data_IF_832158601871
#
_entry.id   IF_832158601871
#
_cell.length_a   1.000
_cell.length_b   1.000
_cell.length_c   1.000
_cell.angle_alpha   90.00
_cell.angle_beta   90.00
_cell.angle_gamma   90.00
#
_symmetry.space_group_name_H-M   'P 1'
#
loop_
_entity.id
_entity.type
_entity.pdbx_description
1 polymer ?
#
# COMPACT_ATOMS: atom_id res chain seq x y z
N UNK A 1 -59.41 -7.76 5.75
CA UNK A 1 -58.29 -7.69 4.44
C UNK A 1 -57.39 -6.05 5.85
N UNK A 2 -56.35 -6.28 6.62
CA UNK A 2 -55.84 -5.51 6.95
C UNK A 2 -54.27 -4.65 6.32
N UNK A 3 -54.18 -4.37 5.45
CA UNK A 3 -52.46 -4.24 5.04
C UNK A 3 -52.07 -2.83 6.02
N UNK A 4 -51.21 -3.48 6.71
CA UNK A 4 -50.19 -2.87 7.48
C UNK A 4 -48.88 -2.70 6.22
N UNK A 5 -49.04 -1.04 6.04
CA UNK A 5 -47.93 -0.50 5.37
C UNK A 5 -46.52 -0.73 6.15
N UNK A 6 -45.31 -1.75 5.34
CA UNK A 6 -44.72 -1.88 5.89
C UNK A 6 -43.80 -0.84 5.44
N UNK A 7 -43.40 0.43 6.09
CA UNK A 7 -42.65 1.28 5.31
C UNK A 7 -41.30 0.98 5.28
N UNK A 8 -41.00 0.83 4.14
CA UNK A 8 -39.86 0.66 3.18
C UNK A 8 -38.44 1.23 3.86
N UNK A 9 -38.10 1.83 4.47
CA UNK A 9 -36.86 1.85 4.82
C UNK A 9 -35.68 2.98 3.73
N UNK A 10 -35.79 3.80 3.46
CA UNK A 10 -35.02 4.77 2.28
C UNK A 10 -33.59 3.96 2.31
N UNK A 11 -33.46 4.03 0.69
CA UNK A 11 -32.01 3.62 0.91
C UNK A 11 -31.37 4.67 0.48
N UNK A 12 -30.45 4.95 1.51
CA UNK A 12 -28.77 5.53 1.44
C UNK A 12 -29.06 7.44 1.57
N UNK A 13 -29.32 7.51 3.10
CA UNK A 13 -28.38 8.63 3.98
C UNK A 13 -27.12 7.96 4.20
N UNK A 14 -26.13 7.85 3.23
CA UNK A 14 -24.83 7.04 3.92
C UNK A 14 -24.01 8.63 4.54
N UNK A 15 -23.99 8.18 5.61
CA UNK A 15 -23.65 9.04 6.93
C UNK A 15 -22.16 9.39 6.48
N UNK A 16 -21.87 10.41 5.68
CA UNK A 16 -20.45 10.64 5.94
C UNK A 16 -19.57 10.22 6.92
N UNK A 17 -18.71 9.48 7.01
CA UNK A 17 -17.77 8.84 7.64
C UNK A 17 -17.20 10.15 8.89
N UNK A 18 -17.14 10.22 10.12
CA UNK A 18 -16.70 11.76 10.92
C UNK A 18 -14.93 11.25 10.77
N UNK A 19 -14.69 12.73 10.74
CA UNK A 19 -13.31 13.14 10.41
C UNK A 19 -12.42 12.07 11.18
N UNK A 20 -12.49 11.73 12.37
CA UNK A 20 -11.79 11.25 13.24
C UNK A 20 -11.83 9.84 12.77
N UNK A 21 -12.82 9.02 12.43
CA UNK A 21 -13.63 7.78 12.01
C UNK A 21 -12.70 7.93 10.65
N UNK A 22 -12.43 8.43 9.57
CA UNK A 22 -11.65 8.54 8.32
C UNK A 22 -10.28 8.78 8.67
N UNK A 23 -9.80 9.28 9.47
CA UNK A 23 -8.43 9.35 10.19
C UNK A 23 -8.26 8.24 10.38
N UNK A 24 -8.53 7.54 11.31
CA UNK A 24 -8.30 6.43 11.58
C UNK A 24 -8.38 5.06 10.72
N UNK A 25 -9.52 5.54 9.71
CA UNK A 25 -9.55 4.21 8.63
C UNK A 25 -8.07 4.39 7.37
N UNK A 26 -7.76 5.69 7.18
CA UNK A 26 -6.97 5.84 6.32
C UNK A 26 -5.25 5.66 6.66
N UNK A 27 -4.87 5.77 8.29
CA UNK A 27 -4.14 5.32 9.17
C UNK A 27 -3.48 4.10 9.19
N UNK A 28 -4.58 3.40 8.84
CA UNK A 28 -5.14 1.83 8.86
C UNK A 28 -4.50 1.47 7.89
N UNK A 29 -5.26 1.54 6.46
CA UNK A 29 -4.64 1.46 5.11
C UNK A 29 -3.12 1.48 4.98
N UNK A 30 -2.59 3.17 5.63
CA UNK A 30 -1.12 3.36 5.04
C UNK A 30 -0.28 1.98 5.68
N UNK A 31 -0.77 1.79 6.57
CA UNK A 31 -0.07 0.80 8.01
C UNK A 31 -0.34 -0.64 7.07
N UNK A 32 -1.38 -0.93 6.61
CA UNK A 32 -1.08 -1.93 5.81
C UNK A 32 -0.63 -2.19 4.28
N UNK A 33 -0.84 -0.84 3.74
CA UNK A 33 0.15 -1.08 2.80
C UNK A 33 1.56 -0.71 2.84
N UNK A 34 1.82 -0.33 4.02
CA UNK A 34 3.58 -0.41 4.17
C UNK A 34 3.69 -1.44 4.69
N UNK A 35 3.10 -2.51 5.42
CA UNK A 35 3.26 -3.86 5.41
C UNK A 35 3.37 -4.62 3.98
N UNK A 36 2.35 -4.46 3.12
CA UNK A 36 2.35 -5.26 1.65
C UNK A 36 3.16 -4.70 1.11
N UNK A 37 3.96 -3.43 1.02
CA UNK A 37 5.65 -3.36 0.18
C UNK A 37 6.52 -4.24 1.12
N UNK A 38 6.95 -4.45 2.46
CA UNK A 38 7.73 -5.23 3.12
C UNK A 38 7.42 -6.46 2.33
N UNK A 39 6.41 -6.96 2.52
CA UNK A 39 6.10 -8.78 1.97
C UNK A 39 6.65 -8.74 0.45
N UNK A 40 6.61 -7.60 -0.35
CA UNK A 40 6.79 -7.67 -1.84
C UNK A 40 7.90 -7.49 -1.85
N UNK A 41 8.92 -6.98 -1.22
CA UNK A 41 10.30 -6.68 -0.90
C UNK A 41 10.87 -8.58 -0.96
N UNK A 42 10.34 -8.99 0.32
CA UNK A 42 10.97 -10.32 0.61
C UNK A 42 10.44 -10.86 -0.56
N UNK A 43 9.47 -11.11 -1.06
CA UNK A 43 9.00 -12.07 -2.18
C UNK A 43 10.02 -11.75 -3.22
N UNK A 44 9.98 -10.49 -3.62
CA UNK A 44 11.22 -10.28 -4.58
C UNK A 44 12.19 -10.84 -4.57
N UNK A 45 12.91 -10.81 -3.35
CA UNK A 45 14.29 -11.07 -2.96
C UNK A 45 14.42 -12.94 -3.00
N UNK A 46 13.82 -13.34 -2.57
CA UNK A 46 12.98 -14.73 -2.76
C UNK A 46 12.65 -15.39 -4.39
N UNK A 47 12.30 -14.42 -4.57
CA UNK A 47 12.12 -14.42 -6.41
C UNK A 47 13.87 -14.67 -7.01
N UNK A 48 14.74 -13.47 -6.82
CA UNK A 48 15.63 -13.37 -7.28
C UNK A 48 16.49 -14.45 -6.49
N UNK A 49 16.88 -14.66 -5.42
CA UNK A 49 17.58 -16.00 -5.14
C UNK A 49 17.11 -17.37 -5.80
N UNK A 50 15.42 -17.74 -5.92
CA UNK A 50 15.29 -19.17 -7.00
C UNK A 50 15.63 -19.28 -8.40
N UNK A 51 15.55 -17.54 -8.90
CA UNK A 51 16.15 -17.80 -10.15
C UNK A 51 17.66 -17.93 -10.34
N UNK A 52 18.47 -17.38 -9.29
CA UNK A 52 19.82 -17.35 -9.04
C UNK A 52 20.29 -18.80 -9.20
N UNK A 53 19.62 -19.19 -7.96
CA UNK A 53 20.23 -20.60 -7.30
C UNK A 53 19.27 -21.99 -7.73
N UNK A 54 18.00 -22.01 -8.39
CA UNK A 54 17.48 -23.01 -8.46
C UNK A 54 16.77 -23.71 -7.15
N UNK A 55 17.37 -23.08 -6.13
CA UNK A 55 17.27 -24.14 -4.86
C UNK A 55 15.42 -23.12 -4.62
N UNK A 56 15.19 -24.97 -4.32
CA UNK A 56 13.30 -25.01 -4.58
C UNK A 56 12.80 -24.51 -3.15
N UNK A 57 13.82 -24.60 -1.89
CA UNK A 57 13.48 -24.21 -0.79
C UNK A 57 13.01 -22.24 -0.86
N UNK A 58 12.89 -21.26 -1.56
CA UNK A 58 12.76 -20.57 -2.03
C UNK A 58 11.34 -20.11 -2.45
N UNK A 59 11.07 -21.26 -3.22
CA UNK A 59 9.79 -21.49 -3.71
C UNK A 59 8.74 -21.26 -2.45
N UNK A 60 9.06 -21.94 -1.13
CA UNK A 60 8.12 -22.08 -0.05
C UNK A 60 8.24 -20.38 0.29
N UNK A 61 9.19 -19.72 0.49
CA UNK A 61 9.27 -18.39 0.97
C UNK A 61 7.93 -17.39 -0.32
N UNK A 62 8.47 -17.93 -1.44
CA UNK A 62 7.80 -16.92 -2.49
C UNK A 62 6.36 -17.11 -2.41
N UNK A 63 5.56 -18.24 -2.02
CA UNK A 63 4.55 -18.45 -1.67
C UNK A 63 4.06 -17.97 -0.08
N UNK A 64 4.21 -18.26 0.30
CA UNK A 64 4.36 -17.65 2.03
C UNK A 64 4.23 -16.14 1.84
N UNK A 65 5.34 -15.56 1.40
CA UNK A 65 4.87 -13.50 0.96
C UNK A 65 3.69 -13.27 -0.29
N UNK A 66 3.41 -14.21 -0.76
CA UNK A 66 2.47 -13.95 -1.70
C UNK A 66 1.26 -13.66 -1.30
N UNK A 67 0.70 -14.98 -0.37
CA UNK A 67 -0.51 -15.44 0.53
C UNK A 67 -0.78 -14.11 1.42
N UNK A 68 0.64 -13.42 1.99
CA UNK A 68 0.80 -12.44 2.63
C UNK A 68 0.20 -11.14 2.56
N UNK A 69 0.33 -10.91 1.06
CA UNK A 69 0.29 -10.02 0.33
C UNK A 69 -1.15 -9.65 -0.25
N UNK A 70 -1.77 -11.48 -0.77
CA UNK A 70 -2.58 -11.57 -0.88
C UNK A 70 -4.23 -11.10 0.05
N UNK A 71 -4.06 -11.28 1.20
CA UNK A 71 -4.62 -11.54 2.14
C UNK A 71 -4.39 -10.08 2.76
N UNK A 72 -3.80 -9.14 2.72
CA UNK A 72 -3.70 -8.11 3.09
C UNK A 72 -4.26 -6.84 2.07
N UNK A 73 -4.17 -7.51 0.89
CA UNK A 73 -5.18 -6.91 -0.24
C UNK A 73 -6.56 -7.07 -0.51
N UNK A 74 -6.99 -8.29 0.39
CA UNK A 74 -8.27 -8.53 0.54
C UNK A 74 -8.73 -7.35 1.70
N UNK A 75 -7.95 -7.77 2.88
CA UNK A 75 -8.35 -6.88 3.54
C UNK A 75 -8.63 -5.28 3.11
N UNK A 76 -8.06 -4.53 2.74
CA UNK A 76 -8.03 -3.16 2.12
C UNK A 76 -9.32 -3.30 0.98
N UNK A 77 -9.76 -4.29 -0.01
CA UNK A 77 -10.71 -4.47 -0.90
C UNK A 77 -11.91 -4.56 -0.08
N UNK A 78 -12.09 -5.54 1.23
CA UNK A 78 -13.46 -5.49 1.68
C UNK A 78 -13.85 -4.03 2.64
N UNK A 79 -12.59 -3.05 3.06
CA UNK A 79 -12.58 -2.02 3.77
C UNK A 79 -12.78 -1.04 2.67
N UNK A 80 -12.77 -0.92 1.19
CA UNK A 80 -12.88 -0.47 -0.04
C UNK A 80 -14.36 -0.58 -0.23
N UNK A 81 -14.84 -1.35 -0.22
CA UNK A 81 -16.57 -2.29 -0.22
C UNK A 81 -17.36 -1.39 0.66
N UNK A 82 -17.03 -1.05 1.76
CA UNK A 82 -17.38 -0.81 3.22
C UNK A 82 -16.80 0.85 3.05
N UNK A 83 -16.61 1.30 2.58
CA UNK A 83 -15.61 2.53 2.40
C UNK A 83 -15.31 3.25 1.17
N UNK A 84 -16.46 3.37 -0.10
CA UNK A 84 -15.42 3.82 -1.21
C UNK A 84 -15.24 4.85 -1.44
N UNK A 85 -16.05 5.87 -0.93
CA UNK A 85 -15.44 7.57 -0.61
C UNK A 85 -14.28 7.88 0.10
N UNK A 86 -14.14 6.62 0.92
CA UNK A 86 -12.99 7.24 2.04
C UNK A 86 -11.72 6.65 1.46
N UNK A 87 -11.43 5.56 0.71
CA UNK A 87 -10.26 4.35 0.14
C UNK A 87 -10.38 4.50 -1.37
N UNK A 88 -10.85 5.73 -2.12
CA UNK A 88 -10.72 5.93 -3.62
C UNK A 88 -9.43 6.14 -3.86
N UNK A 89 -8.52 6.30 -5.24
CA UNK A 89 -7.80 7.23 -5.72
C UNK A 89 -6.81 6.46 -5.30
N UNK A 90 -5.48 6.68 -4.22
CA UNK A 90 -4.22 6.31 -4.37
C UNK A 90 -4.65 4.72 -4.03
N UNK A 91 -5.31 4.66 -2.76
CA UNK A 91 -5.32 3.02 -2.38
C UNK A 91 -5.67 1.90 -3.21
N UNK A 92 -6.68 2.31 -4.01
CA UNK A 92 -7.00 1.44 -5.61
C UNK A 92 -5.83 1.59 -6.31
N UNK A 93 -4.90 2.66 -6.39
CA UNK A 93 -4.30 2.22 -7.33
C UNK A 93 -2.65 1.37 -6.55
N UNK A 94 -2.89 1.62 -5.31
CA UNK A 94 -1.35 0.93 -4.87
C UNK A 94 -1.69 -0.69 -4.67
N UNK A 95 -2.90 -0.92 -4.15
CA UNK A 95 -3.30 -2.49 -4.30
C UNK A 95 -3.58 -2.70 -5.92
N UNK A 96 -3.90 -2.07 -7.14
CA UNK A 96 -3.38 -2.88 -8.17
C UNK A 96 -2.20 -2.79 -8.84
N UNK A 97 -1.01 -1.80 -8.20
CA UNK A 97 0.36 -1.91 -8.18
C UNK A 97 0.94 -3.37 -7.57
N UNK A 98 0.88 -3.85 -6.50
CA UNK A 98 0.87 -4.45 -5.60
C UNK A 98 0.52 -6.08 -6.41
N UNK A 99 -0.90 -6.08 -6.88
CA UNK A 99 -1.30 -6.95 -7.71
C UNK A 99 0.04 -7.74 -8.57
N UNK A 100 -0.24 -6.33 -9.20
CA UNK A 100 0.73 -6.73 -10.53
C UNK A 100 1.84 -7.25 -9.82
N UNK A 101 2.67 -6.59 -9.36
CA UNK A 101 3.84 -7.06 -8.61
C UNK A 101 4.12 -8.43 -8.10
N UNK A 102 2.96 -8.89 -7.83
CA UNK A 102 3.50 -10.56 -7.35
C UNK A 102 2.58 -11.08 -8.11
N UNK A 103 1.95 -11.21 -9.62
CA UNK A 103 1.70 -11.87 -9.99
C UNK A 103 0.20 -12.28 -9.70
N UNK A 104 -0.37 -11.66 -9.08
CA UNK A 104 -1.90 -11.98 -8.33
C UNK A 104 -2.70 -13.20 -9.78
N UNK A 105 -3.25 -14.38 -9.41
CA UNK A 105 -3.56 -15.55 -10.46
C UNK A 105 -2.57 -16.10 -11.43
N UNK A 106 -1.50 -16.10 -11.47
CA UNK A 106 -0.54 -16.32 -12.47
C UNK A 106 -0.02 -17.97 -11.78
N UNK A 107 0.69 -18.73 -12.31
CA UNK A 107 1.39 -19.76 -11.97
C UNK A 107 2.92 -19.21 -11.74
N UNK A 108 4.13 -20.20 -11.12
CA UNK A 108 4.79 -19.70 -10.54
C UNK A 108 5.99 -19.07 -11.54
N UNK A 109 5.41 -20.33 -12.56
CA UNK A 109 6.82 -20.36 -13.98
C UNK A 109 6.00 -18.82 -14.71
N UNK A 110 4.94 -18.92 -14.93
CA UNK A 110 4.31 -17.29 -15.72
C UNK A 110 4.70 -16.22 -14.52
N UNK A 111 5.16 -16.23 -13.60
CA UNK A 111 5.32 -14.82 -12.48
C UNK A 111 7.21 -14.91 -12.37
N UNK A 112 7.87 -16.05 -12.78
CA UNK A 112 9.35 -16.11 -12.95
C UNK A 112 9.39 -15.10 -13.94
N UNK A 113 8.68 -15.56 -15.19
CA UNK A 113 8.98 -14.90 -16.61
C UNK A 113 8.56 -13.76 -16.58
N UNK A 114 7.46 -12.98 -15.90
CA UNK A 114 7.17 -11.83 -15.66
C UNK A 114 8.26 -11.01 -14.76
N UNK A 115 8.64 -12.00 -13.34
CA UNK A 115 9.58 -10.76 -13.10
C UNK A 115 11.32 -10.40 -13.51
N UNK A 116 11.50 -11.85 -14.47
CA UNK A 116 12.74 -11.29 -15.47
C UNK A 116 12.42 -10.08 -16.12
N UNK A 117 11.12 -9.77 -16.95
CA UNK A 117 10.67 -8.92 -17.18
C UNK A 117 10.48 -7.53 -16.97
N UNK A 118 9.62 -7.26 -16.08
CA UNK A 118 9.10 -6.37 -15.29
C UNK A 118 10.02 -5.71 -14.01
N UNK A 119 10.41 -6.60 -12.67
CA UNK A 119 10.76 -6.55 -11.38
C UNK A 119 10.91 -4.68 -11.44
N UNK A 120 12.21 -4.55 -12.55
CA UNK A 120 12.57 -2.73 -12.17
C UNK A 120 11.57 -1.99 -12.58
N UNK A 121 10.80 -2.37 -13.09
CA UNK A 121 9.54 -1.09 -13.76
C UNK A 121 8.97 -1.08 -12.21
N UNK A 122 8.33 -2.07 -11.71
CA UNK A 122 7.68 -2.19 -10.91
C UNK A 122 7.34 -2.05 -9.79
N UNK A 123 8.63 -2.31 -9.15
CA UNK A 123 9.81 -1.61 -7.89
C UNK A 123 9.80 0.16 -7.66
N UNK A 124 9.64 0.46 -9.45
CA UNK A 124 10.19 2.08 -9.49
C UNK A 124 8.40 2.54 -9.51
N UNK A 125 7.60 2.01 -10.15
CA UNK A 125 6.54 2.72 -9.90
C UNK A 125 5.48 2.48 -8.70
N UNK A 126 5.77 1.51 -7.54
CA UNK A 126 5.62 1.35 -6.04
C UNK A 126 5.97 2.35 -5.48
N UNK A 127 7.43 2.41 -5.75
CA UNK A 127 7.90 3.71 -4.59
C UNK A 127 7.55 4.68 -5.16
N UNK A 128 7.75 5.13 -6.40
CA UNK A 128 6.76 6.64 -6.78
C UNK A 128 6.10 6.54 -5.81
N UNK A 129 4.38 5.86 -6.37
CA UNK A 129 3.54 5.89 -5.65
C UNK A 129 3.55 5.93 -4.21
N UNK A 130 4.33 5.12 -3.66
CA UNK A 130 4.38 5.37 -1.77
C UNK A 130 5.52 6.98 -1.37
N UNK A 131 6.30 6.91 -2.42
CA UNK A 131 7.23 7.99 -1.97
C UNK A 131 6.81 9.56 -2.59
N UNK A 132 5.44 9.72 -3.21
CA UNK A 132 4.90 11.25 -3.76
C UNK A 132 4.49 11.92 -2.28
N UNK A 133 4.44 10.66 -1.32
CA UNK A 133 4.18 12.19 -0.24
C UNK A 133 5.68 12.69 0.49
N UNK A 134 6.50 12.00 0.07
CA UNK A 134 7.79 12.86 0.92
C UNK A 134 8.11 14.20 0.52
N UNK A 135 8.10 14.19 -0.96
CA UNK A 135 8.01 15.56 -1.87
C UNK A 135 6.98 16.31 -1.49
N UNK A 136 5.83 16.36 -0.59
CA UNK A 136 4.84 17.20 -0.49
C UNK A 136 4.75 17.66 0.98
N UNK A 137 6.14 17.19 1.31
CA UNK A 137 6.16 17.49 2.83
C UNK A 137 6.99 18.96 2.54
N UNK A 138 6.70 19.91 3.58
CA UNK A 138 7.51 21.25 2.95
C UNK A 138 9.14 20.77 3.23
N UNK A 139 9.39 20.72 2.17
CA UNK A 139 11.08 21.00 1.80
C UNK A 139 11.36 22.28 2.28
N UNK A 140 12.18 22.64 3.35
CA UNK A 140 12.45 23.66 4.14
C UNK A 140 13.44 23.38 3.77
N UNK A 141 14.09 25.15 3.11
CA UNK A 141 15.48 25.28 2.52
C UNK A 141 16.43 25.29 3.79
N UNK A 142 17.99 25.31 3.75
CA UNK A 142 18.86 25.53 4.90
C UNK A 142 18.44 26.71 5.08
N UNK A 143 18.03 27.79 4.78
CA UNK A 143 18.07 28.80 5.39
C UNK A 143 16.80 28.97 6.34
N UNK A 144 15.57 28.23 6.09
CA UNK A 144 14.52 28.32 6.52
C UNK A 144 14.61 27.52 8.01
N UNK A 145 15.47 26.37 7.92
CA UNK A 145 16.11 25.71 9.04
C UNK A 145 16.40 26.80 10.25
N UNK A 146 17.75 27.15 9.92
CA UNK A 146 18.56 28.12 10.60
C UNK A 146 17.77 29.06 11.24
N UNK A 147 16.79 29.57 10.62
CA UNK A 147 15.23 30.78 10.87
C UNK A 147 14.76 29.88 12.09
N UNK A 148 14.04 28.73 11.54
CA UNK A 148 13.29 27.99 12.90
C UNK A 148 13.86 27.65 14.00
N UNK A 149 15.57 27.04 13.80
CA UNK A 149 16.42 26.90 14.84
C UNK A 149 17.01 28.02 16.05
N UNK A 150 16.86 29.43 15.22
CA UNK A 150 17.00 31.09 16.14
C UNK A 150 15.74 30.84 17.35
N UNK A 151 14.36 30.67 16.40
CA UNK A 151 12.99 30.75 17.16
C UNK A 151 12.85 29.63 18.22
N UNK A 152 13.70 28.81 18.31
CA UNK A 152 13.14 27.24 19.05
C UNK A 152 12.29 26.60 18.50
N UNK A 153 12.40 26.25 17.16
CA UNK A 153 11.37 25.35 16.76
C UNK A 153 12.13 24.40 16.21
N UNK A 154 11.86 23.54 16.48
CA UNK A 154 12.59 21.98 15.91
C UNK A 154 11.98 21.56 15.06
N UNK A 155 11.81 21.78 13.50
CA UNK A 155 11.57 21.34 12.39
C UNK A 155 12.85 20.08 12.44
N UNK A 156 12.21 18.94 12.82
CA UNK A 156 13.36 17.85 12.34
C UNK A 156 13.89 17.51 11.61
N UNK A 157 14.91 17.11 11.32
CA UNK A 157 15.68 16.43 10.22
C UNK A 157 15.24 15.23 9.86
N UNK A 158 15.58 14.97 8.91
CA UNK A 158 15.86 13.25 8.65
C UNK A 158 17.43 13.15 8.26
N UNK A 159 18.01 11.79 9.02
CA UNK A 159 19.46 11.96 8.92
C UNK A 159 19.30 11.41 7.92
N UNK A 160 20.78 11.68 7.19
CA UNK A 160 20.75 11.02 5.88
C UNK A 160 22.02 10.54 6.44
N UNK A 161 22.17 9.30 6.02
CA UNK A 161 23.74 8.81 6.32
C UNK A 161 24.50 9.29 5.37
N UNK A 162 26.19 9.21 5.97
CA UNK A 162 27.33 9.52 4.82
C UNK A 162 28.40 8.21 5.51
N UNK A 163 28.40 7.73 4.49
CA UNK A 163 29.12 6.68 4.01
C UNK A 163 30.55 6.12 5.18
#
# INVERSE_FOLDING_TARGET
MNNRNMIKAEPGQRQQMRPEDRNELLRWCRHLLGNIDIFVHRYNESMTAYITTGEKIYINYINEERDLVTSAIDEIKLKQQEHPEELDGLVLQAVALFEESIGVGLSLEERMEKYKLESNSLKTKIRNLLGQRSENAPRYTTEEIESSERKGVHLGQPRMGRD
#
